data_IF_324835135398
#
_entry.id   IF_324835135398
#
_cell.length_a   1.000
_cell.length_b   1.000
_cell.length_c   1.000
_cell.angle_alpha   90.00
_cell.angle_beta   90.00
_cell.angle_gamma   90.00
#
_symmetry.space_group_name_H-M   'P 1'
#
loop_
_entity.id
_entity.type
_entity.pdbx_description
1 polymer ?
#
# COMPACT_ATOMS: atom_id res chain seq x y z
N UNK A 1 -30.20 -46.40 -36.86
CA UNK A 1 -30.35 -46.59 -34.93
C UNK A 1 -28.98 -46.41 -34.16
N UNK A 2 -28.77 -44.64 -33.75
CA UNK A 2 -27.67 -44.16 -33.09
C UNK A 2 -27.71 -44.57 -31.58
N UNK A 3 -26.18 -44.90 -31.29
CA UNK A 3 -26.09 -45.59 -30.05
C UNK A 3 -25.64 -44.22 -29.64
N UNK A 4 -25.94 -43.68 -28.41
CA UNK A 4 -26.02 -42.83 -27.63
C UNK A 4 -24.10 -42.60 -27.31
N UNK A 5 -23.63 -41.55 -27.24
CA UNK A 5 -22.22 -41.45 -26.60
C UNK A 5 -22.77 -40.51 -25.15
N UNK A 6 -22.32 -41.85 -24.43
CA UNK A 6 -22.07 -41.73 -22.69
C UNK A 6 -21.49 -40.58 -22.32
N UNK A 7 -21.96 -39.24 -21.14
CA UNK A 7 -21.48 -38.27 -20.67
C UNK A 7 -20.03 -38.55 -20.22
N UNK A 8 -19.21 -39.67 -20.05
CA UNK A 8 -18.21 -39.92 -19.69
C UNK A 8 -16.67 -39.21 -20.86
N UNK A 9 -17.37 -39.90 -22.04
CA UNK A 9 -16.51 -40.12 -23.90
C UNK A 9 -16.05 -38.08 -23.96
N UNK A 10 -17.10 -36.87 -23.16
CA UNK A 10 -16.83 -35.96 -23.88
C UNK A 10 -15.86 -35.51 -23.03
N UNK A 11 -15.13 -35.28 -21.89
CA UNK A 11 -14.12 -35.10 -21.20
C UNK A 11 -13.13 -35.20 -21.14
N UNK A 12 -12.95 -36.73 -22.11
CA UNK A 12 -11.37 -37.17 -22.19
C UNK A 12 -10.67 -35.99 -23.56
N UNK A 13 -11.60 -35.53 -24.49
CA UNK A 13 -11.03 -35.00 -25.68
C UNK A 13 -10.38 -33.31 -25.83
N UNK A 14 -11.26 -32.96 -24.13
CA UNK A 14 -11.09 -31.62 -24.06
C UNK A 14 -9.96 -30.92 -22.82
N UNK A 15 -8.94 -32.77 -22.45
CA UNK A 15 -8.07 -32.78 -21.87
C UNK A 15 -6.65 -32.67 -22.22
N UNK A 16 -6.50 -32.41 -23.46
CA UNK A 16 -5.16 -33.08 -24.12
C UNK A 16 -4.41 -31.56 -25.00
N UNK A 17 -5.06 -30.45 -24.46
CA UNK A 17 -4.89 -29.05 -25.03
C UNK A 17 -4.90 -28.21 -24.27
N UNK A 18 -4.81 -28.48 -22.84
CA UNK A 18 -3.99 -27.32 -21.61
C UNK A 18 -2.96 -27.64 -20.77
N UNK A 19 -1.90 -28.47 -21.04
CA UNK A 19 -0.89 -28.55 -20.49
C UNK A 19 0.41 -28.30 -21.49
N UNK A 20 0.39 -26.93 -21.86
CA UNK A 20 1.68 -26.37 -22.39
C UNK A 20 1.76 -25.06 -22.18
N UNK A 21 1.11 -24.25 -21.11
CA UNK A 21 1.16 -22.93 -20.35
C UNK A 21 1.72 -22.52 -19.56
N UNK A 22 2.53 -23.29 -18.42
CA UNK A 22 3.32 -22.86 -17.91
C UNK A 22 4.79 -23.56 -17.47
N UNK A 23 5.35 -23.34 -18.62
CA UNK A 23 7.17 -23.07 -18.64
C UNK A 23 7.25 -22.29 -19.75
N UNK A 24 7.44 -21.15 -19.52
CA UNK A 24 7.39 -19.77 -20.23
C UNK A 24 7.75 -18.18 -20.35
N UNK A 25 8.19 -17.91 -18.89
CA UNK A 25 8.60 -16.52 -19.25
C UNK A 25 9.71 -16.08 -18.24
N UNK A 26 10.95 -17.10 -19.37
CA UNK A 26 12.15 -16.49 -18.67
C UNK A 26 12.35 -16.04 -20.26
N UNK A 27 12.61 -15.30 -20.86
CA UNK A 27 13.05 -14.87 -22.10
C UNK A 27 12.05 -14.66 -23.39
N UNK A 28 11.65 -13.76 -23.29
CA UNK A 28 11.27 -13.18 -24.85
C UNK A 28 10.55 -11.71 -24.32
N UNK A 29 10.96 -10.94 -24.38
CA UNK A 29 10.63 -9.19 -24.25
C UNK A 29 9.17 -8.95 -25.05
N UNK A 30 8.03 -8.74 -24.38
CA UNK A 30 6.60 -8.01 -25.04
C UNK A 30 7.50 -6.58 -24.33
N UNK A 31 7.97 -6.03 -25.03
CA UNK A 31 7.82 -4.57 -24.59
C UNK A 31 7.07 -4.22 -25.03
N UNK A 32 6.28 -2.91 -23.52
CA UNK A 32 5.20 -2.47 -23.67
C UNK A 32 5.21 -1.76 -25.44
N UNK A 33 4.28 -1.77 -26.05
CA UNK A 33 4.48 -1.32 -27.29
C UNK A 33 3.91 0.22 -27.36
N UNK A 34 5.43 0.72 -27.53
CA UNK A 34 5.42 2.39 -27.37
C UNK A 34 4.89 2.75 -28.31
N UNK A 35 4.28 3.50 -28.50
CA UNK A 35 3.41 4.63 -29.79
C UNK A 35 3.96 4.30 -30.94
N UNK A 36 3.11 3.44 -32.13
CA UNK A 36 3.79 3.32 -33.26
C UNK A 36 4.54 4.70 -33.77
N UNK A 37 4.39 5.69 -33.74
CA UNK A 37 4.96 6.35 -33.98
C UNK A 37 5.31 7.88 -33.75
N UNK A 38 5.73 8.32 -32.24
CA UNK A 38 5.90 9.23 -31.28
C UNK A 38 6.80 10.20 -31.59
N UNK A 39 6.10 11.70 -30.91
CA UNK A 39 7.48 12.56 -31.24
C UNK A 39 8.76 12.89 -30.89
N UNK A 40 9.91 13.09 -31.86
CA UNK A 40 11.11 13.06 -31.19
C UNK A 40 11.23 13.34 -30.42
N UNK A 41 12.12 12.95 -28.87
CA UNK A 41 12.40 13.48 -27.80
C UNK A 41 13.93 13.72 -27.71
N UNK A 42 15.00 14.35 -27.37
CA UNK A 42 16.43 14.30 -26.87
C UNK A 42 16.50 13.83 -25.78
N UNK A 43 16.44 12.32 -25.61
CA UNK A 43 16.46 11.40 -24.43
C UNK A 43 17.97 12.03 -23.20
N UNK A 44 19.20 12.17 -24.05
CA UNK A 44 20.29 12.15 -23.35
C UNK A 44 20.62 13.78 -23.17
N UNK A 45 19.09 15.33 -23.43
CA UNK A 45 19.15 15.81 -22.84
C UNK A 45 18.00 15.74 -21.53
N UNK A 46 17.61 14.59 -21.09
CA UNK A 46 16.68 14.87 -19.85
C UNK A 46 17.61 15.21 -18.60
N UNK A 47 17.23 15.89 -18.17
CA UNK A 47 18.34 15.39 -16.51
C UNK A 47 18.46 13.85 -15.98
N UNK A 48 19.34 13.88 -15.86
CA UNK A 48 19.47 12.58 -14.63
C UNK A 48 19.09 12.58 -13.12
N UNK A 49 19.33 14.09 -12.79
CA UNK A 49 19.13 14.35 -11.40
C UNK A 49 19.13 15.88 -11.73
N UNK A 50 18.01 16.24 -10.25
CA UNK A 50 16.67 17.11 -10.22
C UNK A 50 17.25 18.36 -8.93
N UNK A 51 17.08 19.50 -9.37
CA UNK A 51 17.40 20.32 -7.87
C UNK A 51 16.81 20.55 -7.22
N UNK A 52 15.33 20.39 -7.22
CA UNK A 52 14.08 20.25 -6.43
C UNK A 52 13.97 18.75 -5.45
N UNK A 53 14.20 19.18 -3.92
CA UNK A 53 13.75 17.99 -3.57
C UNK A 53 12.82 17.68 -3.00
N UNK A 54 12.25 15.87 -3.27
CA UNK A 54 10.66 15.50 -3.52
C UNK A 54 10.89 16.06 -1.40
N UNK A 55 9.62 16.71 -0.97
CA UNK A 55 9.28 16.72 -0.04
C UNK A 55 9.50 15.74 1.36
N UNK A 56 10.17 16.14 2.23
CA UNK A 56 9.98 14.97 3.28
C UNK A 56 8.42 14.39 4.19
N UNK A 57 8.58 12.97 3.81
CA UNK A 57 6.92 12.58 3.84
C UNK A 57 6.19 13.23 6.01
N UNK A 58 5.45 13.80 5.61
CA UNK A 58 4.51 14.49 6.68
C UNK A 58 4.30 13.41 7.99
N UNK A 59 4.68 14.28 9.08
CA UNK A 59 4.82 13.78 10.57
C UNK A 59 2.68 13.78 11.02
N UNK A 60 2.36 12.33 10.63
CA UNK A 60 0.92 12.47 10.93
C UNK A 60 0.71 12.42 12.01
N UNK A 61 1.46 10.78 12.90
CA UNK A 61 0.95 11.02 13.97
C UNK A 61 2.04 11.92 15.17
N UNK A 62 1.68 13.27 15.51
CA UNK A 62 2.39 14.04 16.04
C UNK A 62 3.52 13.41 17.55
N UNK A 63 3.30 12.85 18.11
CA UNK A 63 4.10 12.05 19.24
C UNK A 63 4.85 10.59 18.72
N UNK A 64 6.02 10.55 18.80
CA UNK A 64 6.81 9.04 19.01
C UNK A 64 7.23 8.46 20.22
N UNK A 65 8.44 7.47 19.76
CA UNK A 65 9.01 6.86 20.52
C UNK A 65 9.50 7.20 21.58
N UNK A 66 8.99 7.43 22.92
CA UNK A 66 10.87 7.64 23.91
C UNK A 66 11.58 6.22 23.74
N UNK A 67 12.89 6.94 23.83
CA UNK A 67 14.24 6.14 23.94
C UNK A 67 14.44 4.73 24.18
N UNK A 68 13.57 4.93 26.00
CA UNK A 68 13.20 3.47 26.71
C UNK A 68 12.10 2.31 25.81
N UNK A 69 11.67 2.71 25.45
CA UNK A 69 10.56 1.96 24.87
C UNK A 69 11.03 1.59 23.04
N UNK A 70 11.88 2.62 22.43
CA UNK A 70 12.38 2.26 21.16
C UNK A 70 13.67 0.96 21.40
N UNK A 71 14.20 1.35 22.18
CA UNK A 71 15.01 0.18 22.50
C UNK A 71 14.30 -1.16 23.26
N UNK A 72 13.18 -0.80 23.66
CA UNK A 72 12.80 -2.45 24.18
C UNK A 72 12.10 -2.69 22.65
N UNK A 73 11.86 -2.37 21.72
CA UNK A 73 11.20 -2.78 20.25
C UNK A 73 12.36 -3.61 19.36
N UNK A 74 13.66 -2.64 19.81
CA UNK A 74 15.07 -3.04 19.18
C UNK A 74 15.49 -4.17 20.15
N UNK A 75 15.39 -4.60 21.36
CA UNK A 75 15.91 -6.00 22.28
C UNK A 75 14.54 -6.67 22.04
N UNK A 76 13.36 -6.97 21.56
CA UNK A 76 12.92 -7.89 21.00
C UNK A 76 13.48 -8.95 20.50
N UNK A 77 13.93 -8.06 18.89
CA UNK A 77 14.77 -8.42 17.81
C UNK A 77 15.65 -9.29 18.23
N UNK A 78 16.71 -8.66 19.16
CA UNK A 78 17.85 -9.76 19.74
C UNK A 78 17.06 -10.82 20.40
N UNK A 79 16.42 -10.55 21.41
CA UNK A 79 15.58 -11.86 22.35
C UNK A 79 15.05 -13.12 21.11
N UNK A 80 14.45 -12.64 20.22
CA UNK A 80 14.11 -13.05 19.25
C UNK A 80 15.26 -14.19 18.18
N UNK A 81 16.56 -13.77 18.31
CA UNK A 81 17.58 -14.04 17.58
C UNK A 81 18.42 -15.03 18.42
N UNK A 82 18.22 -14.93 19.65
CA UNK A 82 19.49 -15.32 20.67
C UNK A 82 19.40 -17.17 20.69
N UNK A 83 17.82 -17.65 20.64
CA UNK A 83 18.01 -19.12 20.58
C UNK A 83 18.81 -19.45 19.19
N UNK A 84 19.19 -19.30 17.92
CA UNK A 84 19.83 -19.45 17.10
C UNK A 84 21.01 -19.53 17.31
N UNK A 85 21.45 -20.74 17.20
CA UNK A 85 23.17 -20.31 17.02
C UNK A 85 24.22 -19.71 16.22
N UNK A 86 25.08 -19.23 16.64
CA UNK A 86 25.93 -18.36 16.03
C UNK A 86 27.19 -18.29 15.70
N UNK A 87 27.94 -18.47 14.96
CA UNK A 87 27.53 -18.86 13.27
C UNK A 87 26.56 -19.96 13.30
N UNK A 88 25.89 -20.27 12.27
CA UNK A 88 25.20 -21.65 12.11
C UNK A 88 25.57 -22.70 11.05
N UNK A 89 26.46 -23.90 11.85
CA UNK A 89 27.11 -24.20 10.76
C UNK A 89 26.41 -25.68 10.65
N UNK A 90 27.50 -25.82 9.34
CA UNK A 90 26.53 -27.70 8.28
C UNK A 90 26.80 -28.57 9.90
N UNK A 91 27.18 -28.73 10.45
CA UNK A 91 27.34 -30.15 11.72
C UNK A 91 26.03 -29.39 12.91
N UNK A 92 25.52 -27.99 12.56
CA UNK A 92 24.28 -28.30 13.59
C UNK A 92 22.99 -28.33 13.09
N UNK A 93 23.34 -27.56 11.09
CA UNK A 93 22.08 -28.11 10.39
C UNK A 93 22.86 -28.41 9.36
N UNK A 94 23.01 -29.58 8.51
CA UNK A 94 23.13 -29.85 7.77
C UNK A 94 22.84 -29.59 6.15
N UNK A 95 21.12 -28.99 6.36
CA UNK A 95 20.60 -28.59 5.15
C UNK A 95 20.92 -27.34 4.27
N UNK A 96 21.36 -27.01 3.49
CA UNK A 96 22.15 -26.23 3.44
C UNK A 96 21.34 -24.44 2.75
N UNK A 97 19.56 -25.09 2.05
CA UNK A 97 18.81 -23.93 2.36
C UNK A 97 18.03 -23.87 3.49
N UNK A 98 17.98 -24.16 4.60
CA UNK A 98 17.15 -23.61 5.57
C UNK A 98 18.07 -23.16 6.17
N UNK A 99 19.51 -22.93 6.38
CA UNK A 99 20.97 -22.15 7.11
C UNK A 99 20.64 -21.15 6.17
N UNK A 100 20.84 -21.25 4.78
CA UNK A 100 20.51 -20.26 4.07
C UNK A 100 19.36 -19.10 4.26
N UNK A 101 18.26 -19.85 4.66
CA UNK A 101 17.02 -19.09 5.16
C UNK A 101 17.28 -18.26 6.16
N UNK A 102 17.66 -19.07 7.32
CA UNK A 102 18.10 -18.48 8.86
C UNK A 102 18.92 -17.62 8.49
N UNK A 103 19.83 -17.49 8.18
CA UNK A 103 21.05 -16.21 7.88
C UNK A 103 20.51 -15.53 6.60
N UNK A 104 19.38 -15.50 5.67
CA UNK A 104 19.23 -14.23 5.22
C UNK A 104 17.84 -13.48 5.93
N UNK A 105 17.11 -14.22 6.68
CA UNK A 105 15.97 -13.80 7.44
C UNK A 105 16.87 -12.76 8.84
N UNK A 106 17.79 -13.30 9.40
CA UNK A 106 18.58 -12.51 10.50
C UNK A 106 19.26 -11.68 10.30
N UNK A 107 20.38 -11.35 8.75
CA UNK A 107 20.62 -10.09 8.19
C UNK A 107 19.61 -9.02 8.04
N UNK A 108 17.76 -10.12 7.04
CA UNK A 108 16.80 -8.68 7.31
C UNK A 108 16.37 -8.21 8.11
N UNK A 109 16.37 -9.05 9.11
CA UNK A 109 15.99 -7.95 10.81
C UNK A 109 16.80 -7.36 11.31
N UNK A 110 18.39 -6.92 10.81
CA UNK A 110 19.34 -6.40 11.61
C UNK A 110 18.91 -5.41 10.39
N UNK A 111 18.72 -5.58 9.20
CA UNK A 111 18.73 -4.22 7.93
C UNK A 111 17.74 -3.37 8.53
N UNK A 112 16.39 -4.07 8.70
CA UNK A 112 15.15 -3.83 9.10
C UNK A 112 14.96 -2.43 10.06
N UNK A 113 16.11 -2.81 11.25
CA UNK A 113 16.19 -2.24 12.43
C UNK A 113 16.74 -0.40 12.37
N UNK A 114 15.92 0.03 12.51
CA UNK A 114 16.15 1.77 12.78
C UNK A 114 17.56 1.69 13.00
N UNK A 115 18.52 2.73 12.68
CA UNK A 115 19.46 3.37 13.35
C UNK A 115 19.31 4.45 14.32
N UNK A 116 20.37 4.18 15.32
CA UNK A 116 20.33 4.86 16.61
C UNK A 116 20.05 6.68 16.62
N UNK A 117 20.56 6.82 15.52
CA UNK A 117 20.23 8.27 15.38
C UNK A 117 19.53 8.93 13.61
N UNK A 118 19.05 7.92 13.49
CA UNK A 118 17.87 7.78 12.03
C UNK A 118 16.83 8.47 12.20
N UNK A 119 16.46 9.41 11.88
CA UNK A 119 15.37 10.64 11.72
C UNK A 119 13.67 9.94 11.59
N UNK A 120 13.14 8.74 11.94
CA UNK A 120 11.90 8.13 11.42
C UNK A 120 11.02 9.21 12.06
N UNK A 121 9.80 9.32 11.40
CA UNK A 121 8.69 9.36 11.46
C UNK A 121 7.92 8.35 12.16
N UNK A 122 7.45 8.54 12.83
CA UNK A 122 6.53 7.42 14.15
C UNK A 122 6.02 6.08 13.29
N UNK A 123 5.11 6.27 12.24
CA UNK A 123 4.41 5.20 11.21
C UNK A 123 5.70 4.05 10.64
N UNK A 124 6.63 5.02 10.37
CA UNK A 124 7.81 4.41 9.74
C UNK A 124 8.47 3.75 10.23
N UNK A 125 8.81 4.12 11.62
CA UNK A 125 9.62 3.23 12.88
C UNK A 125 8.37 1.86 13.42
N UNK A 126 7.30 2.26 12.96
CA UNK A 126 6.78 1.17 13.55
C UNK A 126 6.88 0.59 12.74
N UNK A 127 6.40 0.48 11.44
CA UNK A 127 6.81 -0.71 10.10
C UNK A 127 8.11 -0.86 10.02
N UNK A 128 9.46 -0.23 10.40
CA UNK A 128 10.75 -0.98 10.50
C UNK A 128 10.82 -1.52 11.40
N UNK A 129 10.50 -1.76 13.11
CA UNK A 129 10.66 -2.27 13.65
C UNK A 129 10.03 -3.66 13.79
N UNK A 130 7.89 -3.69 12.90
CA UNK A 130 7.28 -4.72 12.63
C UNK A 130 7.81 -5.54 12.08
N UNK A 131 8.58 -4.70 10.76
CA UNK A 131 9.20 -6.11 10.20
C UNK A 131 10.72 -6.55 10.64
N UNK A 132 11.19 -6.15 11.16
CA UNK A 132 12.52 -6.80 11.93
C UNK A 132 12.40 -7.58 12.63
N UNK A 133 11.07 -7.70 13.54
CA UNK A 133 10.44 -8.30 14.51
C UNK A 133 9.62 -10.32 13.71
N UNK A 134 9.44 -9.15 12.25
CA UNK A 134 8.85 -10.29 11.64
C UNK A 134 9.88 -11.23 11.02
N UNK A 135 10.94 -11.26 10.63
CA UNK A 135 11.96 -11.74 9.60
C UNK A 135 12.88 -12.65 11.01
N UNK A 136 13.05 -11.52 12.44
CA UNK A 136 13.39 -12.64 13.28
C UNK A 136 12.61 -13.68 14.00
N UNK A 137 11.74 -13.55 13.69
CA UNK A 137 10.31 -14.31 14.59
C UNK A 137 10.88 -15.92 13.31
N UNK A 138 10.62 -15.27 12.14
CA UNK A 138 10.45 -16.35 10.74
C UNK A 138 12.25 -17.57 11.06
N UNK A 139 12.85 -16.37 11.51
CA UNK A 139 14.59 -17.01 11.54
C UNK A 139 14.09 -18.19 12.89
N UNK A 140 13.66 -17.10 14.05
CA UNK A 140 13.45 -18.75 15.38
C UNK A 140 12.25 -19.82 15.01
N UNK A 141 11.40 -19.22 14.06
CA UNK A 141 10.33 -20.17 13.84
C UNK A 141 10.72 -21.33 12.93
N UNK A 142 11.52 -20.89 11.74
CA UNK A 142 12.27 -21.67 11.35
C UNK A 142 13.24 -22.92 11.70
N UNK A 143 14.14 -22.44 12.70
CA UNK A 143 15.13 -22.72 13.64
C UNK A 143 14.53 -24.03 14.02
N UNK A 144 12.99 -23.50 15.10
CA UNK A 144 12.51 -24.58 15.61
C UNK A 144 12.08 -25.66 15.00
N UNK A 145 11.48 -25.49 13.98
CA UNK A 145 10.78 -26.49 12.57
C UNK A 145 11.72 -27.44 12.04
N UNK A 146 13.34 -27.05 12.30
CA UNK A 146 14.01 -27.95 11.92
C UNK A 146 14.79 -28.64 12.96
N UNK A 147 14.64 -28.46 14.35
CA UNK A 147 15.50 -28.95 15.21
C UNK A 147 14.36 -30.29 15.86
N UNK A 148 15.00 -31.25 15.92
CA UNK A 148 14.06 -32.35 16.39
C UNK A 148 13.63 -32.50 17.62
N UNK A 149 13.91 -31.11 18.82
CA UNK A 149 13.33 -30.96 20.01
C UNK A 149 12.14 -29.81 19.48
N UNK A 150 12.32 -29.15 18.10
CA UNK A 150 11.77 -27.91 18.78
C UNK A 150 10.18 -27.61 17.69
N UNK A 151 9.87 -26.95 19.17
CA UNK A 151 8.35 -26.42 18.67
C UNK A 151 8.08 -25.34 18.23
N UNK A 152 7.83 -25.33 16.50
CA UNK A 152 7.44 -23.88 16.26
C UNK A 152 6.29 -23.11 16.83
N UNK A 153 5.25 -24.43 17.28
CA UNK A 153 4.53 -22.70 18.38
C UNK A 153 4.92 -22.35 19.63
N UNK A 154 6.03 -23.15 20.26
CA UNK A 154 6.54 -23.25 20.88
C UNK A 154 7.32 -21.25 21.28
N UNK A 155 7.74 -21.03 19.92
CA UNK A 155 8.50 -19.53 20.28
C UNK A 155 7.48 -18.74 19.44
N UNK A 156 6.53 -19.07 19.19
CA UNK A 156 5.70 -18.09 18.60
C UNK A 156 4.71 -17.14 19.45
N UNK A 157 4.31 -16.41 19.63
CA UNK A 157 2.91 -15.77 20.44
C UNK A 157 1.84 -16.29 20.20
N UNK A 158 1.09 -16.90 21.33
CA UNK A 158 -0.57 -17.55 20.88
C UNK A 158 -1.15 -16.49 20.19
N UNK A 159 -1.29 -17.34 18.67
CA UNK A 159 -2.41 -16.69 17.90
C UNK A 159 -3.56 -16.02 18.10
N UNK A 160 -4.27 -17.31 18.97
CA UNK A 160 -5.74 -16.54 19.62
C UNK A 160 -6.14 -15.61 20.45
N UNK A 161 -4.37 -15.35 21.81
CA UNK A 161 -4.40 -14.06 22.05
C UNK A 161 -3.33 -12.79 21.72
N UNK A 162 -3.14 -12.81 20.73
CA UNK A 162 -2.81 -12.07 19.64
C UNK A 162 -3.83 -11.35 18.47
N UNK A 163 -4.67 -12.60 18.18
CA UNK A 163 -6.06 -12.13 17.54
C UNK A 163 -6.81 -11.79 18.51
N UNK A 164 -7.43 -11.78 19.86
CA UNK A 164 -8.09 -11.24 20.83
C UNK A 164 -7.86 -9.61 20.69
N UNK A 165 -6.24 -9.98 21.19
CA UNK A 165 -5.46 -8.40 21.30
C UNK A 165 -6.03 -7.79 20.29
N UNK A 166 -5.85 -7.75 18.83
CA UNK A 166 -5.74 -7.13 17.62
C UNK A 166 -7.32 -6.63 17.38
N UNK A 167 -8.35 -7.51 17.62
CA UNK A 167 -9.86 -6.90 17.76
C UNK A 167 -10.57 -6.04 18.80
N UNK A 168 -9.90 -6.58 20.64
CA UNK A 168 -10.04 -5.49 21.51
C UNK A 168 -9.48 -4.19 21.02
N UNK A 169 -8.11 -4.37 20.17
CA UNK A 169 -7.55 -2.68 20.21
C UNK A 169 -8.37 -1.76 19.50
N UNK A 170 -8.70 -2.55 18.67
CA UNK A 170 -9.37 -2.02 17.05
C UNK A 170 -10.77 -2.01 17.33
N UNK A 171 -12.03 -2.51 18.11
CA UNK A 171 -12.95 -1.86 18.72
C UNK A 171 -12.94 -0.83 19.86
N UNK A 172 -12.19 -0.52 20.29
CA UNK A 172 -11.43 0.35 21.36
C UNK A 172 -11.20 2.01 20.44
N UNK A 173 -10.93 2.07 19.30
CA UNK A 173 -10.12 2.86 17.83
C UNK A 173 -11.98 3.53 17.10
N UNK A 174 -11.73 4.87 17.02
CA UNK A 174 -10.65 6.09 16.95
C UNK A 174 -10.58 6.31 18.53
N UNK A 175 -9.18 6.43 19.33
CA UNK A 175 -9.31 7.14 20.72
C UNK A 175 -10.10 8.76 20.52
N UNK A 176 -9.66 9.22 21.71
CA UNK A 176 -9.82 11.30 21.49
C UNK A 176 -8.92 11.68 20.87
N UNK A 177 -9.36 12.75 20.07
CA UNK A 177 -8.32 13.46 19.48
C UNK A 177 -8.95 14.88 19.42
N UNK A 178 -7.87 16.06 18.73
CA UNK A 178 -7.72 17.30 18.98
C UNK A 178 -8.91 17.62 18.02
N UNK A 179 -9.32 17.29 16.95
CA UNK A 179 -10.42 17.54 16.43
C UNK A 179 -10.73 16.04 15.06
N UNK A 180 -11.60 15.99 14.85
CA UNK A 180 -12.09 14.40 13.31
C UNK A 180 -11.09 14.55 12.64
N UNK A 181 -10.54 15.63 11.67
CA UNK A 181 -9.26 15.36 10.64
C UNK A 181 -8.39 14.84 11.27
N UNK A 182 -7.87 15.74 12.84
CA UNK A 182 -6.43 15.05 13.44
C UNK A 182 -6.48 13.49 13.89
N UNK A 183 -8.27 13.39 14.33
CA UNK A 183 -8.51 11.73 14.58
C UNK A 183 -8.45 10.49 13.23
N UNK A 184 -9.12 11.10 12.09
CA UNK A 184 -8.80 10.05 11.22
C UNK A 184 -7.31 10.18 10.24
N UNK A 185 -6.43 11.48 10.28
CA UNK A 185 -5.13 11.11 10.03
C UNK A 185 -4.20 10.57 11.12
N UNK A 186 -4.68 10.63 12.59
CA UNK A 186 -4.12 9.72 13.04
C UNK A 186 -4.11 8.53 13.34
N UNK A 187 -5.65 8.14 13.55
CA UNK A 187 -5.78 6.35 13.98
C UNK A 187 -6.25 6.03 12.56
N UNK A 188 -6.57 6.45 11.57
CA UNK A 188 -6.39 5.59 10.34
C UNK A 188 -5.65 4.54 9.85
N UNK A 189 -4.64 4.81 9.87
CA UNK A 189 -3.32 4.16 9.70
C UNK A 189 -3.26 2.96 10.89
N UNK A 190 -3.66 3.39 12.23
CA UNK A 190 -3.47 2.31 13.01
C UNK A 190 -4.28 1.19 12.83
N UNK A 191 -5.75 1.85 13.13
CA UNK A 191 -6.87 0.60 12.49
C UNK A 191 -6.76 -0.33 11.32
N UNK A 192 -5.87 0.13 10.39
CA UNK A 192 -6.06 -0.64 9.32
C UNK A 192 -4.70 -1.39 9.16
N UNK A 193 -4.01 -0.90 10.23
CA UNK A 193 -2.98 -2.37 10.67
C UNK A 193 -3.65 -3.60 11.03
N UNK A 194 -4.57 -3.20 11.72
CA UNK A 194 -5.50 -4.55 12.77
C UNK A 194 -6.30 -4.84 11.43
N UNK A 195 -6.96 -4.00 10.83
CA UNK A 195 -7.49 -4.65 9.62
C UNK A 195 -7.29 -5.62 9.01
N UNK A 196 -6.21 -5.30 8.27
CA UNK A 196 -5.13 -5.71 7.58
C UNK A 196 -5.04 -7.31 8.34
N UNK A 197 -4.21 -7.07 9.74
CA UNK A 197 -3.82 -7.91 10.42
C UNK A 197 -4.77 -9.04 10.43
N UNK A 198 -6.02 -8.73 11.17
CA UNK A 198 -7.51 -9.57 11.22
C UNK A 198 -8.07 -9.94 9.92
N UNK A 199 -7.98 -9.48 8.97
CA UNK A 199 -8.70 -9.82 7.52
C UNK A 199 -7.70 -10.78 6.92
N UNK A 200 -6.28 -10.51 6.80
CA UNK A 200 -5.06 -10.91 5.71
C UNK A 200 -4.18 -12.04 6.56
N UNK A 201 -3.72 -11.31 7.18
CA UNK A 201 -2.16 -11.81 7.98
C UNK A 201 -2.60 -13.21 9.10
N UNK A 202 -3.44 -13.04 9.59
CA UNK A 202 -4.57 -13.91 10.76
C UNK A 202 -5.13 -15.16 9.78
N UNK A 203 -5.62 -14.77 8.56
CA UNK A 203 -6.55 -15.92 8.37
C UNK A 203 -5.98 -16.88 7.79
N UNK A 204 -6.85 -18.05 7.77
CA UNK A 204 -6.58 -19.15 7.01
C UNK A 204 -4.74 -20.01 7.02
N UNK A 205 -4.23 -19.46 7.98
CA UNK A 205 -3.13 -20.19 8.63
C UNK A 205 -3.26 -20.81 9.60
N UNK A 206 -3.06 -22.39 9.64
CA UNK A 206 -3.57 -23.04 10.85
C UNK A 206 -2.31 -22.46 12.43
N UNK A 207 -2.32 -23.10 13.05
CA UNK A 207 -0.76 -22.57 14.19
C UNK A 207 0.21 -23.17 14.12
N UNK A 208 1.59 -22.29 13.58
CA UNK A 208 2.76 -21.99 13.17
C UNK A 208 3.46 -23.74 13.13
N UNK A 209 2.65 -24.67 14.22
CA UNK A 209 2.84 -25.94 14.17
C UNK A 209 1.68 -26.82 13.48
N UNK A 210 1.08 -26.02 12.71
CA UNK A 210 0.14 -26.73 11.52
C UNK A 210 0.76 -26.76 10.09
N UNK A 211 1.85 -26.40 9.97
CA UNK A 211 2.32 -25.76 8.60
C UNK A 211 3.37 -27.08 8.63
N UNK A 212 3.42 -27.71 7.25
CA UNK A 212 3.81 -28.85 6.65
C UNK A 212 5.36 -28.85 6.64
N UNK A 213 5.98 -27.47 6.26
CA UNK A 213 6.93 -27.09 6.23
C UNK A 213 8.20 -26.13 7.04
N UNK A 214 8.86 -26.19 7.53
CA UNK A 214 9.46 -25.21 8.44
C UNK A 214 9.86 -23.96 7.73
N UNK A 215 10.40 -23.76 6.59
CA UNK A 215 10.26 -22.56 6.52
C UNK A 215 8.92 -21.66 6.39
N UNK A 216 7.63 -21.95 6.31
CA UNK A 216 6.29 -21.62 6.02
C UNK A 216 6.06 -21.55 7.90
N UNK A 217 6.10 -22.56 8.35
CA UNK A 217 6.22 -22.53 9.83
C UNK A 217 6.71 -21.25 10.96
N UNK A 218 8.27 -20.77 10.38
CA UNK A 218 8.82 -19.95 10.34
C UNK A 218 8.20 -18.06 9.73
N UNK A 219 7.67 -18.07 8.79
CA UNK A 219 6.67 -17.41 8.14
C UNK A 219 5.29 -17.31 8.96
N UNK A 220 5.14 -18.39 9.40
CA UNK A 220 3.80 -17.65 10.46
C UNK A 220 3.79 -17.49 12.06
N UNK A 221 5.15 -18.08 12.40
CA UNK A 221 5.49 -17.40 13.71
C UNK A 221 5.77 -15.51 13.20
N UNK A 222 6.62 -15.36 12.32
CA UNK A 222 6.89 -13.88 11.87
C UNK A 222 5.24 -13.17 11.00
N UNK A 223 4.95 -13.53 10.51
CA UNK A 223 3.11 -13.16 10.56
C UNK A 223 2.43 -13.06 12.06
N UNK A 224 2.92 -13.41 12.97
CA UNK A 224 2.38 -13.60 14.46
C UNK A 224 3.05 -12.57 15.73
N UNK A 225 4.10 -12.78 15.17
CA UNK A 225 5.08 -11.60 15.80
C UNK A 225 4.77 -10.24 15.33
N UNK A 226 4.78 -9.87 14.18
CA UNK A 226 4.65 -8.73 13.35
C UNK A 226 3.31 -7.98 13.44
N UNK A 227 2.04 -8.82 13.90
CA UNK A 227 0.87 -8.24 14.06
C UNK A 227 1.17 -8.05 15.43
N UNK A 228 1.79 -8.81 16.51
CA UNK A 228 2.18 -8.28 18.00
C UNK A 228 2.53 -6.98 18.10
N UNK A 229 3.66 -7.71 17.24
CA UNK A 229 4.35 -5.91 17.19
C UNK A 229 3.05 -4.24 16.99
N UNK A 230 2.69 -4.59 15.66
CA UNK A 230 1.25 -3.35 15.53
C UNK A 230 0.95 -3.12 16.66
N UNK A 231 0.21 -4.33 17.59
CA UNK A 231 -0.86 -4.09 18.42
C UNK A 231 0.43 -3.09 19.63
N UNK A 232 1.20 -3.39 20.13
CA UNK A 232 1.98 -2.80 21.19
C UNK A 232 2.53 -1.42 20.65
N UNK A 233 3.07 -1.05 19.32
CA UNK A 233 3.12 0.00 18.70
C UNK A 233 1.83 1.29 18.43
N UNK A 234 0.60 0.45 18.55
CA UNK A 234 -0.11 1.27 18.20
C UNK A 234 -1.36 1.54 19.34
N UNK A 235 -1.09 0.74 20.10
CA UNK A 235 -1.03 1.27 21.77
C UNK A 235 -0.49 2.33 22.37
N UNK A 236 0.38 1.98 22.26
CA UNK A 236 1.50 3.22 22.64
C UNK A 236 1.24 4.60 22.28
N UNK A 237 1.54 4.52 20.64
CA UNK A 237 1.51 5.82 20.08
C UNK A 237 -0.31 6.11 20.13
N UNK A 238 -1.22 5.77 20.26
CA UNK A 238 -2.68 6.00 20.57
C UNK A 238 -3.24 6.09 21.86
N UNK A 239 -2.05 5.93 23.08
CA UNK A 239 -2.41 6.17 24.49
C UNK A 239 -1.73 8.05 24.67
N UNK A 240 0.11 7.62 23.95
CA UNK A 240 0.64 8.79 23.96
C UNK A 240 0.07 9.65 23.66
N UNK A 241 -0.66 9.78 22.05
CA UNK A 241 -1.60 11.03 21.42
C UNK A 241 -2.45 12.04 22.39
N UNK A 242 -3.22 10.45 22.91
CA UNK A 242 -4.01 10.83 23.74
C UNK A 242 -3.65 11.81 24.72
N UNK A 243 -2.78 11.47 25.68
CA UNK A 243 -1.79 11.91 26.95
C UNK A 243 -1.29 13.42 26.41
N UNK A 244 -1.24 13.67 25.45
CA UNK A 244 -0.73 15.06 24.52
C UNK A 244 -1.12 15.87 24.60
N UNK A 245 -2.78 15.71 24.41
CA UNK A 245 -3.97 16.53 23.79
C UNK A 245 -4.57 17.71 25.49
N UNK A 246 -4.72 18.82 25.16
CA UNK A 246 -4.70 19.82 26.05
C UNK A 246 -6.08 20.00 26.38
N UNK A 247 -7.14 19.42 25.85
CA UNK A 247 -8.80 19.17 25.08
C UNK A 247 -9.08 18.15 24.77
N UNK A 248 -9.20 16.87 24.75
CA UNK A 248 -9.31 16.01 23.96
C UNK A 248 -11.26 15.85 23.75
N UNK A 249 -11.14 15.67 22.46
CA UNK A 249 -12.42 15.49 22.07
C UNK A 249 -12.73 13.92 21.59
N UNK A 250 -14.26 13.37 21.83
CA UNK A 250 -14.65 12.03 21.10
C UNK A 250 -14.76 12.67 19.18
N UNK A 251 -14.19 11.83 18.93
CA UNK A 251 -13.91 12.07 17.56
C UNK A 251 -15.09 10.91 16.67
N UNK A 252 -14.89 9.94 16.74
CA UNK A 252 -15.61 8.37 16.27
C UNK A 252 -17.34 8.77 15.37
N UNK A 253 -18.12 9.74 15.80
CA UNK A 253 -19.10 9.85 15.17
C UNK A 253 -19.37 10.93 14.12
N UNK A 254 -18.17 12.43 14.73
CA UNK A 254 -17.98 13.15 13.25
C UNK A 254 -17.53 12.50 12.58
N UNK A 255 -16.29 11.66 12.58
CA UNK A 255 -15.52 11.04 11.28
C UNK A 255 -16.55 9.58 10.67
N UNK A 256 -17.46 9.01 11.16
CA UNK A 256 -18.43 8.16 11.01
C UNK A 256 -19.44 9.21 9.74
N UNK A 257 -19.88 10.37 10.58
CA UNK A 257 -20.71 10.61 8.84
C UNK A 257 -20.00 11.18 8.90
N UNK A 258 -19.06 11.66 8.49
CA UNK A 258 -18.28 12.23 7.01
C UNK A 258 -17.77 11.49 6.09
N UNK A 259 -17.59 10.05 6.74
CA UNK A 259 -17.49 9.24 5.94
C UNK A 259 -18.36 8.20 5.00
N UNK A 260 -19.87 8.71 5.63
CA UNK A 260 -20.84 7.74 5.06
C UNK A 260 -21.18 9.11 4.06
N UNK A 261 -20.85 10.76 4.34
CA UNK A 261 -21.24 11.26 3.29
C UNK A 261 -20.50 11.09 2.15
N UNK A 262 -18.80 11.26 2.19
CA UNK A 262 -17.98 10.91 1.19
C UNK A 262 -18.80 9.34 0.48
N UNK A 263 -18.61 8.60 1.25
CA UNK A 263 -19.15 7.24 0.47
C UNK A 263 -20.36 7.52 -0.38
N UNK A 264 -21.53 8.19 -0.32
CA UNK A 264 -22.53 8.47 -0.84
C UNK A 264 -22.14 9.46 -2.13
N UNK A 265 -21.28 10.29 -2.10
CA UNK A 265 -20.56 10.84 -3.63
C UNK A 265 -19.38 9.86 -4.49
N UNK A 266 -18.86 8.95 -3.97
CA UNK A 266 -18.02 8.21 -4.39
C UNK A 266 -18.90 7.10 -5.07
N UNK A 267 -20.10 6.15 -4.33
CA UNK A 267 -21.36 6.03 -4.81
C UNK A 267 -21.85 6.53 -6.03
N UNK A 268 -22.54 7.88 -5.60
CA UNK A 268 -22.88 8.67 -6.48
C UNK A 268 -22.36 8.30 -7.95
N UNK A 269 -20.90 8.87 -8.46
CA UNK A 269 -19.84 8.45 -9.07
C UNK A 269 -19.90 7.21 -10.13
N UNK A 270 -20.05 6.62 -8.67
CA UNK A 270 -19.73 5.11 -9.37
C UNK A 270 -20.63 4.48 -10.36
N UNK A 271 -22.24 4.91 -9.69
CA UNK A 271 -23.18 4.34 -10.67
C UNK A 271 -23.56 5.41 -11.64
N UNK A 272 -22.85 6.23 -12.04
CA UNK A 272 -22.88 7.73 -13.15
C UNK A 272 -21.99 6.79 -14.35
N UNK A 273 -20.79 5.93 -13.69
CA UNK A 273 -19.67 5.56 -14.63
C UNK A 273 -20.35 4.07 -14.87
N UNK A 274 -20.99 2.94 -14.14
CA UNK A 274 -21.77 2.12 -14.70
C UNK A 274 -22.52 1.77 -15.29
N UNK A 275 -23.88 3.06 -14.89
CA UNK A 275 -25.18 3.15 -15.85
C UNK A 275 -25.83 1.92 -14.62
N UNK A 276 -27.19 1.58 -15.36
CA UNK A 276 -28.12 1.16 -14.65
C UNK A 276 -27.79 -0.82 -14.87
N UNK A 277 -28.09 -1.40 -13.77
CA UNK A 277 -28.15 -2.91 -13.42
C UNK A 277 -26.32 -3.54 -13.38
N UNK A 278 -25.80 -3.10 -13.13
CA UNK A 278 -24.65 -3.61 -12.05
C UNK A 278 -25.02 -4.04 -10.70
N UNK A 279 -24.11 -5.10 -10.50
CA UNK A 279 -24.74 -5.58 -9.30
C UNK A 279 -23.40 -5.47 -8.26
N UNK A 280 -22.14 -5.11 -8.64
CA UNK A 280 -20.95 -4.33 -7.91
C UNK A 280 -20.50 -3.70 -8.40
N UNK A 281 -20.94 -2.17 -7.76
CA UNK A 281 -20.09 -0.72 -8.05
C UNK A 281 -18.73 -1.03 -7.75
N UNK A 282 -17.80 -1.76 -7.47
CA UNK A 282 -16.54 -1.77 -7.24
C UNK A 282 -16.08 -2.40 -8.47
N UNK A 283 -16.19 -3.10 -9.11
CA UNK A 283 -16.06 -4.06 -10.35
C UNK A 283 -15.23 -2.18 -11.56
N UNK A 284 -14.31 -2.58 -12.08
CA UNK A 284 -13.84 -1.91 -12.97
C UNK A 284 -14.79 -1.77 -14.28
N UNK A 285 -14.99 -0.16 -14.48
CA UNK A 285 -15.96 -0.09 -15.48
C UNK A 285 -15.15 0.15 -16.78
N UNK A 286 -13.80 0.06 -17.15
CA UNK A 286 -12.67 0.35 -18.01
C UNK A 286 -12.31 2.00 -18.08
N UNK A 287 -11.61 2.43 -18.78
CA UNK A 287 -11.26 3.87 -18.96
C UNK A 287 -11.92 4.22 -19.80
N UNK A 288 -12.57 3.39 -21.19
CA UNK A 288 -14.05 3.77 -21.55
C UNK A 288 -14.67 4.51 -20.63
N UNK A 289 -15.54 4.26 -19.37
CA UNK A 289 -16.29 4.90 -18.84
C UNK A 289 -16.07 6.07 -18.67
N UNK A 290 -15.26 6.53 -18.64
CA UNK A 290 -14.27 8.27 -18.21
C UNK A 290 -14.72 9.03 -19.57
N UNK A 291 -14.59 8.61 -20.38
CA UNK A 291 -14.14 9.29 -21.83
C UNK A 291 -15.46 9.56 -22.89
N UNK A 292 -16.48 9.94 -23.63
CA UNK A 292 -17.39 10.12 -24.64
C UNK A 292 -16.52 9.86 -25.43
N UNK A 293 -15.39 10.45 -26.07
CA UNK A 293 -14.53 10.43 -27.39
C UNK A 293 -13.08 10.40 -27.21
N UNK A 294 -11.78 9.63 -27.69
CA UNK A 294 -10.85 9.65 -27.50
C UNK A 294 -10.36 10.12 -28.31
N UNK A 295 -9.75 11.52 -28.08
CA UNK A 295 -9.20 12.64 -29.47
C UNK A 295 -7.84 12.08 -29.68
N UNK A 296 -6.92 11.00 -29.06
CA UNK A 296 -5.84 10.37 -29.06
C UNK A 296 -5.47 9.56 -28.98
N UNK A 297 -4.23 9.21 -29.31
CA UNK A 297 -4.25 7.80 -29.98
C UNK A 297 -3.77 6.78 -28.59
N UNK A 298 -4.41 5.20 -28.83
CA UNK A 298 -4.53 4.23 -27.96
C UNK A 298 -3.91 4.14 -27.21
N UNK A 299 -2.29 4.16 -27.96
CA UNK A 299 -0.82 4.04 -27.08
C UNK A 299 -0.17 5.72 -26.60
N UNK A 300 -1.06 6.41 -27.24
CA UNK A 300 -0.65 7.78 -26.14
C UNK A 300 0.16 7.52 -24.57
N UNK A 301 0.76 8.40 -24.09
CA UNK A 301 0.77 8.60 -22.90
C UNK A 301 -0.37 8.76 -21.86
N UNK A 302 -1.08 9.57 -22.34
CA UNK A 302 -2.21 10.16 -21.69
C UNK A 302 -3.34 9.20 -21.69
N UNK A 303 -3.39 8.36 -22.46
CA UNK A 303 -4.20 7.09 -22.77
C UNK A 303 -3.71 5.47 -21.47
N UNK A 304 -2.73 5.66 -21.38
CA UNK A 304 -1.68 4.60 -20.69
C UNK A 304 -1.73 4.76 -19.15
N UNK A 305 -1.86 6.63 -19.37
CA UNK A 305 -2.35 6.79 -17.47
C UNK A 305 -3.97 6.45 -17.20
N UNK A 306 -4.61 7.06 -18.31
CA UNK A 306 -5.68 6.71 -18.07
C UNK A 306 -6.07 5.77 -17.36
N UNK A 307 -5.77 4.56 -18.22
CA UNK A 307 -5.79 3.06 -17.89
C UNK A 307 -5.23 2.85 -16.69
N UNK A 308 -3.93 2.70 -16.05
CA UNK A 308 -3.45 3.03 -15.64
C UNK A 308 -3.93 3.55 -13.91
N UNK A 309 -3.97 4.75 -14.15
CA UNK A 309 -4.97 5.33 -13.62
C UNK A 309 -6.74 4.77 -12.75
N UNK A 310 -7.12 4.52 -13.87
CA UNK A 310 -8.83 3.79 -13.36
C UNK A 310 -7.90 2.34 -12.70
N UNK A 311 -7.30 1.57 -13.01
CA UNK A 311 -6.54 0.18 -12.83
C UNK A 311 -6.51 0.35 -10.67
N UNK A 312 -5.12 1.18 -10.98
CA UNK A 312 -4.75 2.03 -9.54
C UNK A 312 -6.19 2.25 -8.70
N UNK A 313 -6.82 2.90 -9.16
CA UNK A 313 -7.92 3.45 -8.61
C UNK A 313 -9.28 2.26 -7.89
N UNK A 314 -9.43 1.48 -8.90
CA UNK A 314 -10.87 0.44 -8.74
C UNK A 314 -9.84 -0.80 -7.97
N UNK A 315 -8.42 -1.00 -7.71
CA UNK A 315 -8.17 -1.99 -6.87
C UNK A 315 -7.69 -1.28 -5.50
N UNK A 316 -7.73 -0.53 -4.88
CA UNK A 316 -7.83 0.47 -3.89
C UNK A 316 -9.12 0.11 -3.32
N UNK A 317 -10.39 0.85 -4.09
CA UNK A 317 -11.90 0.55 -3.74
C UNK A 317 -12.30 -1.11 -3.31
N UNK A 318 -11.81 -2.30 -4.35
CA UNK A 318 -11.66 -3.66 -4.39
C UNK A 318 -11.55 -3.96 -2.70
N UNK A 319 -10.13 -3.94 -2.16
CA UNK A 319 -9.26 -4.18 -1.51
C UNK A 319 -9.45 -3.49 -0.15
N UNK A 320 -9.60 -2.05 -0.24
CA UNK A 320 -9.73 -1.14 1.12
C UNK A 320 -10.57 -0.98 1.61
N UNK A 321 -11.54 -0.37 3.22
CA UNK A 321 -12.37 -0.33 3.45
C UNK A 321 -12.82 0.73 3.41
N UNK A 322 -13.62 0.73 1.86
CA UNK A 322 -13.96 2.29 1.51
C UNK A 322 -15.54 2.02 1.80
N UNK A 323 -16.51 3.05 2.35
CA UNK A 323 -17.74 3.37 2.43
C UNK A 323 -18.23 3.48 0.59
N UNK A 324 -19.32 2.92 0.44
CA UNK A 324 -19.72 2.61 -1.04
C UNK A 324 -21.24 2.28 -0.99
N UNK A 325 -22.30 3.19 -1.32
CA UNK A 325 -23.55 2.50 -1.62
C UNK A 325 -24.07 2.26 0.11
N UNK A 326 -24.26 1.30 0.41
CA UNK A 326 -24.83 1.09 1.69
C UNK A 326 -23.91 0.07 2.26
N UNK A 327 -22.52 -0.04 1.90
CA UNK A 327 -21.83 -0.36 2.34
C UNK A 327 -21.19 0.32 3.00
N UNK A 328 -21.01 0.53 4.68
CA UNK A 328 -20.22 1.31 6.16
C UNK A 328 -19.18 -0.04 6.73
N UNK A 329 -17.98 0.63 6.47
CA UNK A 329 -17.05 0.19 7.11
C UNK A 329 -17.22 0.28 8.40
N UNK A 330 -16.67 -0.85 8.99
CA UNK A 330 -16.79 -1.10 11.07
C UNK A 330 -15.72 0.20 11.58
N UNK A 331 -15.02 0.38 10.93
CA UNK A 331 -13.63 0.92 11.50
C UNK A 331 -13.44 2.70 11.15
N UNK A 332 -14.26 3.94 11.21
CA UNK A 332 -14.38 4.85 10.46
C UNK A 332 -13.13 5.75 10.65
N UNK A 333 -11.88 6.50 11.27
CA UNK A 333 -10.79 6.41 10.83
C UNK A 333 -10.34 5.92 9.44
N UNK A 334 -9.76 4.44 9.68
CA UNK A 334 -9.66 4.39 8.36
C UNK A 334 -10.64 4.36 7.32
N UNK A 335 -12.02 3.87 7.55
CA UNK A 335 -13.26 4.46 6.40
C UNK A 335 -12.98 5.78 6.10
N UNK A 336 -12.69 6.82 6.47
CA UNK A 336 -12.91 8.19 6.36
C UNK A 336 -11.62 8.14 5.21
N UNK A 337 -10.34 8.14 5.89
CA UNK A 337 -9.35 8.36 5.06
C UNK A 337 -9.26 7.39 3.51
N UNK A 338 -9.76 6.39 3.84
CA UNK A 338 -9.64 5.29 2.82
C UNK A 338 -10.89 5.66 1.41
N UNK A 339 -11.76 6.37 2.11
CA UNK A 339 -12.77 6.97 0.80
C UNK A 339 -12.69 8.24 0.54
N UNK A 340 -11.99 9.02 1.57
CA UNK A 340 -11.11 10.70 1.03
C UNK A 340 -10.12 10.18 -0.71
N UNK A 341 -9.50 9.16 0.09
CA UNK A 341 -8.40 8.77 -1.10
C UNK A 341 -8.86 8.05 -1.96
N UNK A 342 -9.96 7.29 -2.34
CA UNK A 342 -10.83 7.05 -3.18
C UNK A 342 -11.48 8.11 -3.91
N UNK A 343 -12.21 9.19 -3.72
CA UNK A 343 -12.47 10.09 -3.75
C UNK A 343 -11.89 11.15 -4.71
N UNK A 344 -10.82 11.20 -4.13
CA UNK A 344 -9.31 12.11 -4.81
C UNK A 344 -9.13 11.60 -6.10
N UNK A 345 -8.96 10.11 -6.10
CA UNK A 345 -8.40 8.76 -7.21
C UNK A 345 -9.38 9.69 -8.30
N UNK A 346 -10.65 9.57 -8.22
CA UNK A 346 -11.82 9.49 -9.07
C UNK A 346 -11.93 10.81 -9.76
N UNK A 347 -11.85 12.09 -9.01
CA UNK A 347 -12.05 13.12 -9.56
C UNK A 347 -10.32 13.57 -9.85
N UNK A 348 -9.29 12.63 -10.01
CA UNK A 348 -7.55 12.76 -10.75
C UNK A 348 -8.08 11.80 -11.85
N UNK A 349 -8.63 11.25 -11.85
CA UNK A 349 -8.90 9.69 -13.28
C UNK A 349 -10.03 11.19 -13.97
N UNK A 350 -10.79 11.56 -13.69
CA UNK A 350 -11.84 12.78 -14.43
C UNK A 350 -11.10 13.89 -15.25
N UNK A 351 -10.26 14.10 -14.36
CA UNK A 351 -9.29 15.46 -14.87
C UNK A 351 -8.46 14.64 -15.95
N UNK A 352 -7.92 13.87 -15.79
CA UNK A 352 -7.07 12.87 -16.87
C UNK A 352 -7.75 12.79 -17.93
N UNK A 353 -8.99 12.07 -17.65
CA UNK A 353 -9.93 11.73 -18.52
C UNK A 353 -10.68 13.05 -19.68
N UNK A 354 -10.62 13.89 -19.09
CA UNK A 354 -11.02 15.44 -19.89
C UNK A 354 -9.93 15.95 -20.53
N UNK A 355 -8.49 15.77 -20.31
CA UNK A 355 -7.40 16.07 -20.88
C UNK A 355 -7.27 15.07 -22.30
N UNK A 356 -7.91 14.11 -21.87
CA UNK A 356 -7.82 12.52 -23.54
C UNK A 356 -8.72 12.83 -24.07
N UNK A 357 -10.07 13.47 -23.63
CA UNK A 357 -10.98 14.10 -24.61
C UNK A 357 -10.28 15.52 -25.24
N UNK A 358 -9.48 16.56 -24.64
CA UNK A 358 -9.20 17.44 -25.18
C UNK A 358 -8.32 17.37 -26.31
N UNK A 359 -7.34 15.83 -26.46
CA UNK A 359 -6.79 15.47 -27.23
C UNK A 359 -5.13 15.91 -26.86
N UNK A 360 -5.34 16.05 -25.31
CA UNK A 360 -3.92 16.17 -24.43
C UNK A 360 -3.15 14.68 -24.62
N UNK A 361 -1.94 14.22 -25.08
CA UNK A 361 -1.16 13.17 -25.50
C UNK A 361 -0.19 13.26 -24.08
N UNK A 362 -0.07 13.93 -23.22
CA UNK A 362 1.10 14.28 -22.04
C UNK A 362 2.00 13.34 -22.65
N UNK A 363 2.69 13.79 -24.30
CA UNK A 363 3.92 13.49 -24.60
C UNK A 363 5.05 14.82 -24.09
N UNK A 364 5.81 14.77 -23.52
CA UNK A 364 6.40 16.20 -23.48
C UNK A 364 7.12 17.06 -24.62
N UNK A 365 6.87 17.96 -24.93
CA UNK A 365 7.40 18.79 -25.87
C UNK A 365 8.59 18.47 -26.20
N UNK A 366 9.94 18.64 -25.05
CA UNK A 366 10.93 18.63 -25.10
C UNK A 366 11.97 17.61 -23.77
N UNK A 367 12.93 17.63 -23.68
CA UNK A 367 13.53 16.96 -22.21
C UNK A 367 13.15 18.24 -21.17
N UNK A 368 13.23 19.76 -21.23
CA UNK A 368 13.50 21.01 -20.14
C UNK A 368 11.68 20.51 -19.70
N UNK A 369 10.45 20.02 -20.29
CA UNK A 369 9.20 19.68 -20.21
C UNK A 369 9.21 18.64 -18.76
N UNK A 370 10.00 18.10 -19.02
CA UNK A 370 10.26 16.59 -18.03
C UNK A 370 10.51 17.44 -16.37
N UNK A 371 11.37 18.49 -16.50
CA UNK A 371 12.13 18.91 -15.70
C UNK A 371 10.65 19.78 -14.65
N UNK A 372 10.48 20.81 -15.88
CA UNK A 372 9.52 21.41 -15.28
C UNK A 372 8.55 20.62 -14.88
N UNK A 373 7.76 19.37 -14.94
CA UNK A 373 6.47 18.32 -14.72
C UNK A 373 6.87 17.94 -13.50
N UNK A 374 7.84 17.39 -13.55
CA UNK A 374 8.38 17.26 -11.83
C UNK A 374 8.22 18.23 -11.03
N UNK A 375 8.93 19.41 -11.34
CA UNK A 375 8.96 20.72 -10.61
C UNK A 375 7.28 20.92 -9.98
N UNK A 376 6.76 20.92 -11.07
CA UNK A 376 5.07 21.27 -10.51
C UNK A 376 4.46 20.12 -9.40
N UNK A 377 5.02 18.82 -9.86
CA UNK A 377 4.62 18.23 -9.22
C UNK A 377 4.67 17.71 -7.52
N UNK A 378 6.48 18.31 -7.56
CA UNK A 378 7.37 18.45 -6.12
C UNK A 378 6.39 19.53 -5.72
N UNK A 379 6.15 20.84 -5.90
CA UNK A 379 4.80 22.27 -5.61
C UNK A 379 3.72 21.57 -4.89
N UNK A 380 3.29 20.97 -5.74
CA UNK A 380 1.52 20.78 -5.66
C UNK A 380 1.89 19.25 -4.04
N UNK A 381 2.60 18.61 -4.20
CA UNK A 381 2.78 17.40 -3.26
C UNK A 381 3.48 18.12 -1.56
N UNK A 382 4.18 19.20 -2.34
CA UNK A 382 4.51 20.08 -1.09
C UNK A 382 3.56 20.57 0.22
N UNK A 383 2.61 21.40 -0.94
CA UNK A 383 1.84 21.99 -0.82
C UNK A 383 0.53 21.20 0.37
N UNK A 384 0.47 19.53 -0.32
CA UNK A 384 -0.30 19.08 0.75
C UNK A 384 0.31 18.72 2.15
N UNK A 385 1.83 18.25 1.64
CA UNK A 385 2.55 17.49 2.85
C UNK A 385 2.67 18.97 4.06
N UNK A 386 2.76 20.31 3.87
CA UNK A 386 3.11 21.92 4.33
C UNK A 386 1.53 21.80 4.94
N UNK A 387 0.58 21.61 4.41
CA UNK A 387 -1.12 21.68 4.85
C UNK A 387 -1.00 21.78 6.46
N UNK A 388 -1.95 22.70 7.19
CA UNK A 388 -2.42 22.66 8.13
C UNK A 388 -3.65 21.32 8.47
N UNK A 389 -3.99 21.34 7.47
CA UNK A 389 -4.97 20.25 7.35
C UNK A 389 -4.58 18.32 7.67
N UNK A 390 -4.63 18.14 8.58
CA UNK A 390 -4.01 16.74 9.04
C UNK A 390 -4.95 15.28 7.75
N UNK A 391 -5.77 15.75 7.10
CA UNK A 391 -6.21 14.69 6.13
C UNK A 391 -5.19 15.10 5.42
N UNK A 392 -4.99 16.23 4.31
CA UNK A 392 -4.46 16.71 3.26
C UNK A 392 -2.84 16.09 3.32
N UNK A 393 -2.38 16.14 4.87
CA UNK A 393 -0.85 15.71 5.07
C UNK A 393 -1.06 13.85 4.92
N UNK A 394 -1.71 13.28 5.30
CA UNK A 394 -1.88 11.91 5.16
C UNK A 394 -2.26 11.58 4.05
N UNK A 395 -3.10 12.33 2.82
CA UNK A 395 -3.24 12.08 1.64
C UNK A 395 -1.91 12.23 0.58
N UNK A 396 -1.10 13.31 1.38
CA UNK A 396 0.45 13.13 0.80
C UNK A 396 1.00 11.96 0.89
N UNK A 397 1.11 11.62 1.99
CA UNK A 397 1.57 9.74 2.55
C UNK A 397 1.21 9.34 1.15
N UNK A 398 0.61 9.05 0.51
CA UNK A 398 0.18 8.26 -0.21
C UNK A 398 0.76 8.34 -1.84
N UNK A 399 1.03 9.30 -1.99
CA UNK A 399 1.67 9.73 -3.55
C UNK A 399 3.01 10.30 -3.74
N UNK A 400 3.88 10.99 -2.86
CA UNK A 400 4.75 11.01 -2.27
C UNK A 400 5.85 9.70 -2.59
N UNK A 401 5.54 8.22 -2.30
CA UNK A 401 6.62 7.29 -2.76
C UNK A 401 6.21 7.11 -4.41
N UNK A 402 5.43 7.78 -5.17
CA UNK A 402 5.59 7.48 -6.76
C UNK A 402 6.50 8.66 -7.50
N UNK A 403 7.14 9.66 -7.03
CA UNK A 403 8.64 10.24 -7.04
C UNK A 403 9.90 9.17 -7.11
N UNK A 404 9.83 8.63 -6.38
CA UNK A 404 10.83 7.43 -6.19
C UNK A 404 11.32 6.44 -7.80
N UNK A 405 9.98 6.18 -8.09
CA UNK A 405 10.51 4.89 -9.31
C UNK A 405 10.57 5.72 -10.45
N UNK A 406 9.88 7.17 -10.59
CA UNK A 406 10.30 7.79 -11.77
C UNK A 406 12.01 8.28 -11.84
N UNK A 407 12.27 8.99 -11.20
CA UNK A 407 13.55 9.43 -10.43
C UNK A 407 14.63 8.26 -11.20
N UNK A 408 14.38 7.31 -10.23
CA UNK A 408 15.55 6.00 -10.33
C UNK A 408 15.33 5.79 -12.18
N UNK A 409 14.07 5.29 -12.81
CA UNK A 409 14.02 4.93 -13.74
C UNK A 409 14.85 6.17 -15.43
N UNK A 410 14.67 7.63 -14.83
CA UNK A 410 15.17 8.70 -15.62
C UNK A 410 16.95 8.19 -14.63
N UNK A 411 17.61 8.43 -13.81
CA UNK A 411 19.07 8.08 -13.14
C UNK A 411 19.51 6.91 -13.89
N UNK A 412 18.62 5.62 -14.91
CA UNK A 412 19.29 4.95 -15.02
C UNK A 412 19.81 4.81 -16.59
N UNK A 413 21.27 3.73 -16.73
CA UNK A 413 21.70 4.34 -17.81
C UNK A 413 21.17 3.56 -19.41
N UNK A 414 20.59 3.13 -18.78
CA UNK A 414 19.43 2.45 -20.53
C UNK A 414 18.51 3.04 -20.64
N UNK A 415 18.41 4.46 -20.44
CA UNK A 415 17.14 5.42 -20.21
C UNK A 415 16.83 5.22 -22.08
N UNK A 416 15.25 5.58 -22.11
CA UNK A 416 14.77 5.35 -23.23
C UNK A 416 13.87 6.75 -23.27
N UNK A 417 13.38 6.69 -24.65
CA UNK A 417 12.09 8.15 -25.34
C UNK A 417 11.00 7.23 -24.41
N UNK A 418 10.27 6.06 -23.84
CA UNK A 418 9.39 4.93 -23.64
C UNK A 418 9.45 5.49 -21.81
N UNK A 419 10.69 5.69 -21.43
CA UNK A 419 10.68 5.82 -20.06
C UNK A 419 10.90 7.17 -19.96
N UNK A 420 11.15 8.29 -20.43
CA UNK A 420 11.04 9.45 -20.05
C UNK A 420 9.86 9.94 -20.60
N UNK A 421 8.82 9.47 -21.36
CA UNK A 421 7.94 9.93 -21.57
C UNK A 421 6.35 9.22 -20.55
N UNK A 422 6.87 8.55 -19.55
CA UNK A 422 6.25 7.34 -18.84
C UNK A 422 6.34 8.30 -17.85
N UNK A 423 7.53 9.00 -17.29
CA UNK A 423 8.03 9.66 -16.00
C UNK A 423 7.36 10.91 -16.16
N UNK A 424 7.26 11.19 -17.02
CA UNK A 424 6.60 12.58 -17.43
C UNK A 424 5.31 12.68 -17.20
N UNK A 425 4.68 11.29 -17.66
CA UNK A 425 3.42 11.59 -17.34
C UNK A 425 2.28 11.04 -15.87
N UNK A 426 4.13 10.46 -15.08
CA UNK A 426 3.65 10.20 -13.72
C UNK A 426 3.78 11.29 -13.10
N UNK A 427 4.85 12.16 -13.17
CA UNK A 427 4.72 13.80 -12.91
C UNK A 427 3.31 14.47 -12.88
N UNK A 428 2.41 14.47 -14.08
CA UNK A 428 1.36 15.36 -14.38
C UNK A 428 0.05 14.38 -13.21
N UNK A 429 0.62 13.32 -13.41
CA UNK A 429 -0.82 12.33 -12.71
C UNK A 429 -0.17 12.90 -11.07
N UNK A 430 1.02 13.18 -10.16
CA UNK A 430 1.77 13.36 -9.19
C UNK A 430 0.86 14.52 -9.15
N UNK A 431 0.87 15.83 -9.60
CA UNK A 431 0.77 17.00 -9.47
C UNK A 431 -1.27 16.66 -9.69
N UNK A 432 -1.76 16.68 -10.65
CA UNK A 432 -2.97 16.40 -10.77
C UNK A 432 -4.13 15.75 -9.71
N UNK A 433 -3.17 14.41 -8.97
CA UNK A 433 -4.01 13.47 -8.13
C UNK A 433 -3.49 14.36 -6.70
N UNK A 434 -2.59 15.68 -6.85
CA UNK A 434 -2.32 16.20 -5.08
C UNK A 434 -3.21 17.30 -5.15
N UNK A 435 -3.18 18.39 -6.53
CA UNK A 435 -4.42 18.76 -6.15
C UNK A 435 -5.67 18.55 -5.91
N UNK A 436 -6.39 17.56 -6.49
CA UNK A 436 -7.45 17.10 -6.17
C UNK A 436 -7.68 16.41 -4.78
N UNK A 437 -6.59 16.23 -4.14
CA UNK A 437 -6.49 15.78 -2.67
C UNK A 437 -6.28 16.54 -1.68
N UNK A 438 -5.93 17.88 -2.46
CA UNK A 438 -5.90 19.17 -1.11
C UNK A 438 -7.35 19.85 -1.51
N UNK A 439 -8.24 19.44 -2.58
CA UNK A 439 -9.86 20.17 -2.88
C UNK A 439 -10.50 18.92 -2.20
N UNK A 440 -10.21 17.83 -2.35
CA UNK A 440 -10.95 16.70 -0.98
C UNK A 440 -10.92 16.63 0.52
N UNK A 441 -9.65 17.25 0.94
CA UNK A 441 -9.55 17.33 1.89
C UNK A 441 -10.07 18.80 2.82
N UNK A 442 -10.31 20.04 1.63
CA UNK A 442 -10.49 21.00 2.41
C UNK A 442 -12.29 20.74 2.29
N UNK A 443 -13.10 20.04 1.31
CA UNK A 443 -14.41 19.68 1.52
C UNK A 443 -14.54 18.88 2.69
N UNK A 444 -14.20 18.22 3.17
CA UNK A 444 -13.67 17.26 4.31
C UNK A 444 -13.88 18.20 5.57
N UNK A 445 -13.04 19.31 6.03
CA UNK A 445 -13.04 20.00 6.31
C UNK A 445 -14.32 21.02 6.67
N UNK A 446 -14.16 21.90 5.86
CA UNK A 446 -15.52 22.40 5.54
C UNK A 446 -16.92 21.97 6.05
N UNK A 447 -17.29 20.58 5.74
CA UNK A 447 -18.07 19.51 5.95
C UNK A 447 -17.80 19.01 7.83
N UNK A 448 -16.56 18.82 8.53
CA UNK A 448 -16.83 19.00 9.87
C UNK A 448 -17.16 19.97 10.49
N UNK A 449 -16.74 21.33 10.36
CA UNK A 449 -16.94 22.26 10.63
C UNK A 449 -18.05 23.16 10.38
N UNK A 450 -19.36 22.54 9.60
CA UNK A 450 -20.82 22.70 9.56
C UNK A 450 -21.67 22.03 10.48
#
# INVERSE_FOLDING_TARGET
>A
MPRGLTRRGALAAAGAAALGSLAGCSGRGSERRFWDDPPSLDVDAVPREFDDSVPARPRIVPVGFEPEVAAAFADRVDRLLSPIPDPLTAERLPHGGFRGRIEAERAAAREALPGPDEPLVPLEAVKRYSTARDHAASAVGTWAGVTVEGDPGAVAPDVGAVRQRASETLDALPGPAADPLAGAAVYGPIERWYDEALRRTLVGSGGPADEANPIRAGEAVGDVERVQSYVEAGRYLGDRYAASLADPQPVAEPIRREMDRLGSAVGDRLRELHGEGVEDLRENPGPEAFVDERAVARDAPSADLLSSAVYRSFDGLWFDPVAVGDYEPDHPATGLTRTALVQTRLRAVDAVAARVEAGDTMFPDDAAAIGAARGAAVESAAALAESENPLARWLATQFLPLFAEQDDALAADERSALSAATAYAEYRWIEIVADEAGAVAESVATAIDS
#
